data_IF_358963264702
#
_entry.id   IF_358963264702
#
_cell.length_a   1.000
_cell.length_b   1.000
_cell.length_c   1.000
_cell.angle_alpha   90.00
_cell.angle_beta   90.00
_cell.angle_gamma   90.00
#
_symmetry.space_group_name_H-M   'P 1'
#
loop_
_entity.id
_entity.type
_entity.pdbx_description
1 polymer ?
#
# COMPACT_ATOMS: atom_id res chain seq x y z
N UNK A 1 -5.26 -11.18 6.39
CA UNK A 1 -5.15 -9.81 6.25
C UNK A 1 -3.86 -9.64 6.06
N UNK A 2 -3.21 -8.76 5.11
CA UNK A 2 -1.99 -8.85 4.66
C UNK A 2 -0.84 -7.71 5.18
N UNK A 3 0.55 -7.42 5.01
CA UNK A 3 1.44 -6.52 5.29
C UNK A 3 1.20 -5.53 3.84
N UNK A 4 1.10 -4.32 4.09
CA UNK A 4 1.85 -3.72 3.34
C UNK A 4 2.65 -2.27 3.96
N UNK A 5 3.32 -1.71 3.05
CA UNK A 5 4.57 -0.54 3.56
C UNK A 5 4.92 0.53 2.80
N UNK A 6 3.85 1.52 3.15
CA UNK A 6 4.99 2.23 2.33
C UNK A 6 5.81 3.41 2.92
N UNK A 7 7.37 3.72 2.11
CA UNK A 7 8.20 4.24 3.00
C UNK A 7 8.93 5.98 1.90
N UNK A 8 8.63 7.00 2.15
CA UNK A 8 9.57 8.08 1.56
C UNK A 8 10.91 8.33 2.76
N UNK A 9 12.13 8.49 1.52
CA UNK A 9 13.39 8.54 2.24
C UNK A 9 14.32 9.41 0.76
N UNK A 10 14.79 10.17 1.24
CA UNK A 10 15.85 10.43 0.19
C UNK A 10 15.07 10.99 -1.18
N UNK A 11 14.15 11.40 -1.15
CA UNK A 11 12.89 11.72 -2.17
C UNK A 11 12.25 10.94 -3.08
N UNK A 12 12.77 9.58 -2.68
CA UNK A 12 11.70 8.07 -3.30
C UNK A 12 10.88 7.48 -2.55
N UNK A 13 10.26 7.05 -3.31
CA UNK A 13 9.00 6.39 -2.65
C UNK A 13 8.97 5.02 -2.88
N UNK A 14 8.99 4.26 -1.87
CA UNK A 14 8.63 2.93 -2.10
C UNK A 14 7.43 2.22 -1.66
N UNK A 15 6.88 1.37 -2.44
CA UNK A 15 5.45 0.72 -1.98
C UNK A 15 6.17 -1.13 -1.98
N UNK A 16 5.68 -1.93 -0.55
CA UNK A 16 6.29 -3.30 -0.20
C UNK A 16 4.89 -3.60 0.41
N UNK A 17 4.70 -5.07 -0.05
CA UNK A 17 3.86 -5.93 0.00
C UNK A 17 4.17 -7.28 0.39
N UNK A 18 3.97 -8.05 1.00
CA UNK A 18 3.45 -9.91 1.08
C UNK A 18 2.37 -9.94 -0.07
N UNK A 19 2.73 -11.60 -0.28
CA UNK A 19 2.07 -12.05 -1.43
C UNK A 19 1.25 -12.95 -0.78
N UNK A 20 1.01 -13.32 -0.07
CA UNK A 20 0.15 -14.32 0.65
C UNK A 20 -1.17 -14.16 0.68
N UNK A 21 -2.43 -14.62 0.52
CA UNK A 21 -3.63 -14.70 0.73
C UNK A 21 -4.54 -15.36 1.47
N UNK A 22 -5.08 -15.59 2.31
CA UNK A 22 -5.75 -16.36 3.37
C UNK A 22 -7.01 -16.18 3.34
N UNK A 23 -7.83 -17.40 3.26
CA UNK A 23 -9.08 -17.54 3.70
C UNK A 23 -9.35 -17.22 5.51
N UNK A 24 -9.77 -16.22 5.57
CA UNK A 24 -10.05 -15.75 7.21
C UNK A 24 -10.68 -16.79 7.79
N UNK A 25 -11.91 -17.10 7.24
CA UNK A 25 -13.09 -17.86 7.46
C UNK A 25 -12.15 -19.95 8.06
N UNK A 26 -11.46 -19.96 7.06
CA UNK A 26 -10.80 -21.44 7.47
C UNK A 26 -9.36 -21.51 7.87
N UNK A 27 -8.89 -20.36 7.61
CA UNK A 27 -6.93 -20.31 8.03
C UNK A 27 -6.63 -20.94 6.81
N UNK A 28 -7.09 -21.37 5.50
CA UNK A 28 -6.25 -21.80 4.92
C UNK A 28 -5.67 -20.97 3.89
N UNK A 29 -4.34 -20.75 3.49
CA UNK A 29 -3.48 -20.25 2.51
C UNK A 29 -4.29 -20.39 1.12
N UNK A 30 -4.68 -19.65 0.34
CA UNK A 30 -5.62 -19.01 -0.80
C UNK A 30 -4.65 -19.08 -2.11
N UNK A 31 -3.47 -18.57 -1.79
CA UNK A 31 -2.24 -18.00 -2.68
C UNK A 31 -1.52 -17.77 -2.06
N UNK A 32 -0.60 -18.08 -2.71
CA UNK A 32 1.39 -17.38 -1.99
C UNK A 32 2.11 -16.61 -2.99
N UNK A 33 1.64 -16.21 -4.31
CA UNK A 33 1.69 -15.16 -5.01
C UNK A 33 0.53 -14.18 -5.63
N UNK A 34 -0.06 -13.94 -4.91
CA UNK A 34 -0.96 -12.91 -4.84
C UNK A 34 -0.15 -11.77 -4.96
N UNK A 35 -0.61 -10.60 -5.81
CA UNK A 35 0.00 -9.44 -6.09
C UNK A 35 -0.92 -8.65 -5.49
N UNK A 36 -0.41 -7.29 -4.79
CA UNK A 36 -1.26 -6.68 -3.86
C UNK A 36 -0.77 -4.94 -4.41
N UNK A 37 0.39 -5.01 -5.28
CA UNK A 37 0.25 -3.90 -5.93
C UNK A 37 0.38 -3.76 -6.93
N UNK A 38 -0.23 -2.48 -7.44
CA UNK A 38 -0.45 -2.02 -8.61
C UNK A 38 -0.23 -0.85 -9.15
N UNK A 39 1.07 -1.28 -10.13
CA UNK A 39 1.88 0.47 -10.93
C UNK A 39 0.67 0.83 -11.83
N UNK A 40 0.21 2.02 -11.77
CA UNK A 40 -0.65 3.11 -12.59
C UNK A 40 0.42 3.53 -13.97
N UNK A 41 1.55 3.94 -13.25
CA UNK A 41 2.61 4.12 -14.07
C UNK A 41 4.21 4.01 -13.45
N UNK A 42 5.04 5.04 -13.87
CA UNK A 42 6.45 5.15 -13.70
C UNK A 42 6.51 6.41 -12.60
N UNK A 43 5.25 7.22 -12.33
CA UNK A 43 5.05 8.17 -10.99
C UNK A 43 4.41 7.75 -9.91
N UNK A 44 3.35 6.71 -9.91
CA UNK A 44 2.36 5.99 -9.20
C UNK A 44 2.12 5.24 -9.38
N UNK A 45 1.97 4.46 -7.89
CA UNK A 45 1.33 2.70 -8.12
C UNK A 45 0.66 2.83 -6.48
N UNK A 46 -0.49 2.08 -6.50
CA UNK A 46 -1.80 1.77 -5.55
C UNK A 46 -1.52 0.05 -5.09
N UNK A 47 -1.79 -0.09 -3.81
CA UNK A 47 -2.04 -1.01 -3.30
C UNK A 47 -3.24 -1.51 -2.34
N UNK A 48 -3.74 -2.29 -2.51
CA UNK A 48 -5.76 -2.65 -1.64
C UNK A 48 -5.50 -3.64 -0.51
N UNK A 49 -5.75 -3.29 0.51
CA UNK A 49 -5.86 -4.27 1.18
C UNK A 49 -7.62 -3.79 2.10
N UNK A 50 -7.46 -5.58 2.67
CA UNK A 50 -8.82 -5.98 3.13
C UNK A 50 -9.84 -7.13 2.57
N UNK A 51 -10.68 -6.61 2.55
CA UNK A 51 -12.20 -7.93 2.32
C UNK A 51 -11.28 -8.27 0.82
N UNK A 52 -11.25 -9.23 0.12
CA UNK A 52 -10.83 -9.70 -1.03
C UNK A 52 -11.68 -9.59 -2.02
N UNK A 53 -12.86 -9.90 -2.02
CA UNK A 53 -13.77 -9.40 -2.84
C UNK A 53 -14.11 -8.22 -3.44
N UNK A 54 -13.93 -7.16 -2.13
CA UNK A 54 -13.96 -5.71 -2.35
C UNK A 54 -12.44 -5.47 -2.90
N UNK A 55 -11.50 -5.84 -2.75
CA UNK A 55 -10.29 -5.64 -2.62
C UNK A 55 -10.00 -5.94 -4.24
N UNK A 56 -10.27 -6.82 -4.82
CA UNK A 56 -10.72 -7.22 -6.19
C UNK A 56 -11.62 -6.55 -7.62
N UNK A 57 -12.46 -6.49 -6.89
CA UNK A 57 -13.36 -5.40 -7.63
C UNK A 57 -12.81 -3.99 -7.76
N UNK A 58 -12.33 -2.82 -6.66
CA UNK A 58 -11.86 -2.29 -6.81
C UNK A 58 -10.47 -1.81 -7.85
N UNK A 59 -9.89 -3.07 -7.67
CA UNK A 59 -8.67 -3.72 -8.92
C UNK A 59 -8.99 -3.34 -10.43
N UNK A 60 -9.88 -4.07 -10.38
CA UNK A 60 -10.75 -4.52 -11.43
C UNK A 60 -11.47 -3.24 -11.99
N UNK A 61 -12.14 -2.85 -11.31
CA UNK A 61 -12.43 -1.45 -11.75
C UNK A 61 -11.52 -0.37 -11.88
N UNK A 62 -10.30 -0.12 -11.21
CA UNK A 62 -9.50 0.94 -11.66
C UNK A 62 -8.51 0.48 -13.01
N UNK A 63 -8.74 -1.09 -13.47
CA UNK A 63 -7.90 -1.46 -14.53
C UNK A 63 -9.18 -1.18 -15.55
N UNK A 64 -10.49 -1.29 -15.91
CA UNK A 64 -10.93 -0.67 -16.66
C UNK A 64 -11.01 0.60 -17.09
N UNK A 65 -11.39 1.61 -15.84
CA UNK A 65 -11.03 2.80 -15.86
C UNK A 65 -10.33 3.07 -16.99
N UNK A 66 -8.79 2.85 -16.02
CA UNK A 66 -7.56 2.61 -16.66
C UNK A 66 -7.33 2.27 -18.45
N UNK A 67 -8.04 1.59 -19.26
CA UNK A 67 -8.28 1.41 -20.51
C UNK A 67 -8.69 2.45 -21.37
N UNK A 68 -10.22 3.10 -20.52
CA UNK A 68 -10.84 3.62 -21.07
C UNK A 68 -10.44 5.01 -21.02
N UNK A 69 -8.92 5.40 -20.55
CA UNK A 69 -8.99 6.55 -20.64
C UNK A 69 -7.59 7.11 -21.75
N UNK A 70 -7.70 8.69 -22.12
CA UNK A 70 -6.05 8.52 -23.11
C UNK A 70 -4.90 8.23 -22.39
N UNK A 71 -4.24 7.15 -23.29
CA UNK A 71 -2.85 6.70 -22.47
C UNK A 71 -1.97 7.74 -22.05
N UNK A 72 -2.10 8.80 -22.77
CA UNK A 72 -1.29 9.99 -22.13
C UNK A 72 -1.48 10.52 -21.55
N UNK A 73 -2.95 10.65 -20.32
CA UNK A 73 -3.53 11.04 -19.43
C UNK A 73 -2.98 10.11 -18.32
N UNK A 74 -2.74 8.77 -18.31
CA UNK A 74 -2.84 7.74 -17.51
C UNK A 74 -1.12 7.31 -17.35
N UNK A 75 -0.38 7.93 -18.32
CA UNK A 75 1.39 8.06 -18.24
C UNK A 75 1.73 9.29 -17.32
N UNK A 76 0.54 10.42 -17.68
CA UNK A 76 1.08 11.83 -16.74
C UNK A 76 0.28 11.86 -15.33
N UNK A 77 -0.47 10.63 -14.96
CA UNK A 77 -0.71 11.04 -13.42
C UNK A 77 -0.25 10.91 -12.19
N UNK A 78 -0.94 11.74 -11.26
CA UNK A 78 0.10 11.75 -10.35
C UNK A 78 -0.53 11.51 -9.17
N UNK A 79 0.02 11.70 -7.91
CA UNK A 79 -1.14 11.36 -7.03
C UNK A 79 -2.04 11.44 -6.33
N UNK A 80 -1.97 12.88 -6.65
CA UNK A 80 -3.40 14.15 -6.29
C UNK A 80 -4.36 14.11 -6.99
N UNK A 81 -4.36 13.25 -8.42
CA UNK A 81 -5.24 13.33 -9.53
C UNK A 81 -5.96 12.35 -9.19
N UNK A 82 -4.83 11.56 -8.79
CA UNK A 82 -5.75 9.49 -8.57
C UNK A 82 -6.46 9.45 -7.35
N UNK A 83 -6.08 10.00 -6.44
CA UNK A 83 -6.32 10.50 -5.08
C UNK A 83 -8.05 10.86 -5.48
N UNK A 84 -8.33 11.59 -5.76
CA UNK A 84 -9.50 12.27 -5.69
C UNK A 84 -10.38 11.41 -6.25
N UNK A 85 -9.93 10.59 -7.75
CA UNK A 85 -10.73 9.73 -8.60
C UNK A 85 -11.16 8.34 -7.72
N UNK A 86 -10.46 7.83 -6.71
CA UNK A 86 -10.61 6.77 -5.58
C UNK A 86 -11.19 7.59 -4.79
N UNK A 87 -11.38 8.87 -4.13
CA UNK A 87 -12.00 9.33 -3.11
C UNK A 87 -13.76 9.44 -3.95
N UNK A 88 -13.87 9.85 -4.96
CA UNK A 88 -15.36 9.83 -6.07
C UNK A 88 -15.77 8.79 -6.24
N UNK A 89 -14.62 7.70 -6.43
CA UNK A 89 -15.01 6.21 -6.36
C UNK A 89 -15.42 5.52 -4.62
N UNK A 90 -14.98 5.64 -4.05
CA UNK A 90 -15.35 5.79 -2.63
C UNK A 90 -16.67 6.10 -2.25
N UNK A 91 -17.21 7.79 -2.26
CA UNK A 91 -18.43 8.28 -2.31
C UNK A 91 -19.33 7.26 -2.87
N UNK A 92 -19.24 6.83 -4.20
CA UNK A 92 -20.26 6.14 -5.20
C UNK A 92 -20.57 4.94 -4.71
N UNK A 93 -19.62 4.20 -4.10
CA UNK A 93 -20.03 2.82 -3.58
C UNK A 93 -20.81 2.98 -2.36
N UNK A 94 -20.55 3.90 -1.42
CA UNK A 94 -21.02 4.55 -0.33
C UNK A 94 -23.12 4.74 -0.63
N UNK A 95 -22.72 5.36 -1.65
CA UNK A 95 -24.10 5.75 -2.17
C UNK A 95 -25.11 4.43 -2.63
N UNK A 96 -24.23 3.46 -3.57
CA UNK A 96 -25.24 2.42 -4.11
C UNK A 96 -25.24 1.45 -3.55
N UNK A 97 -24.25 1.44 -2.19
CA UNK A 97 -24.88 -0.15 -1.68
C UNK A 97 -24.65 0.12 -0.12
N UNK A 98 -26.25 -0.32 0.13
CA UNK A 98 -26.31 -0.09 1.78
C UNK A 98 -26.06 -1.38 2.36
N UNK A 99 -24.64 -0.98 2.57
CA UNK A 99 -23.77 -1.58 3.58
C UNK A 99 -23.47 -0.46 5.07
N UNK A 100 -23.22 -1.84 6.13
CA UNK A 100 -23.06 -1.67 7.24
C UNK A 100 -21.64 -1.05 7.37
N UNK A 101 -21.07 -0.05 7.84
CA UNK A 101 -19.34 0.35 8.30
C UNK A 101 -18.53 -1.23 7.94
N UNK A 102 -18.93 -2.22 8.87
CA UNK A 102 -17.87 -3.31 8.83
C UNK A 102 -18.16 -4.30 7.61
N UNK A 103 -18.87 -4.16 6.47
CA UNK A 103 -18.64 -4.70 5.24
C UNK A 103 -17.72 -4.34 4.61
N UNK A 104 -17.18 -3.24 4.48
CA UNK A 104 -16.77 -2.29 3.99
C UNK A 104 -15.16 -2.11 4.40
N UNK A 105 -14.43 -3.47 5.20
CA UNK A 105 -13.02 -3.46 5.30
C UNK A 105 -11.87 -3.00 4.31
N UNK A 106 -11.57 -2.13 3.55
CA UNK A 106 -11.15 -2.11 2.37
C UNK A 106 -10.15 -0.75 2.59
N UNK A 107 -8.67 -0.64 2.70
CA UNK A 107 -8.47 0.57 2.61
C UNK A 107 -7.29 0.47 1.26
N UNK A 108 -7.02 1.37 0.25
CA UNK A 108 -6.34 1.63 -0.71
C UNK A 108 -5.23 2.92 -0.34
N UNK A 109 -4.08 2.39 -0.83
CA UNK A 109 -2.98 3.25 -0.26
C UNK A 109 -2.11 3.60 -1.50
N UNK A 110 -1.90 4.70 -1.94
CA UNK A 110 -1.15 5.93 -3.28
C UNK A 110 -0.21 6.05 -2.73
N UNK A 111 0.64 5.50 -2.94
CA UNK A 111 2.31 5.82 -3.12
C UNK A 111 2.72 6.60 -4.35
N UNK A 112 3.78 7.84 -4.61
CA UNK A 112 4.20 8.40 -5.89
C UNK A 112 4.14 9.42 -5.87
N UNK A 113 4.20 10.31 -6.60
CA UNK A 113 5.06 11.59 -6.54
C UNK A 113 2.96 13.08 -6.82
N UNK A 114 3.69 13.85 -6.05
CA UNK A 114 2.15 14.86 -6.53
C UNK A 114 2.86 15.49 -7.89
N UNK A 115 1.94 16.70 -8.82
CA UNK A 115 2.46 16.70 -9.75
C UNK A 115 3.42 17.82 -9.77
N UNK A 116 3.92 18.52 -8.70
CA UNK A 116 5.09 19.53 -8.40
C UNK A 116 6.44 18.48 -8.31
N UNK A 117 6.01 17.36 -8.31
CA UNK A 117 7.74 16.29 -7.94
C UNK A 117 7.64 15.78 -6.22
N UNK A 118 6.76 16.04 -5.91
CA UNK A 118 6.73 16.08 -4.09
C UNK A 118 6.60 14.58 -3.62
N UNK A 119 7.70 13.92 -3.42
CA UNK A 119 7.01 12.45 -3.17
C UNK A 119 6.24 12.05 -2.01
N UNK A 120 5.56 10.96 -2.39
CA UNK A 120 3.98 11.27 -1.48
C UNK A 120 3.55 9.70 -1.14
N UNK A 121 3.25 9.49 0.35
CA UNK A 121 2.04 8.36 0.84
C UNK A 121 1.29 8.30 1.54
N UNK A 122 -0.13 8.78 0.28
CA UNK A 122 -1.53 8.48 0.74
C UNK A 122 -1.90 7.25 0.61
N UNK A 123 -2.93 7.37 2.11
CA UNK A 123 -3.88 6.55 2.28
C UNK A 123 -5.42 7.05 2.11
N UNK A 124 -6.47 5.93 1.81
CA UNK A 124 -7.87 6.59 1.37
C UNK A 124 -8.91 4.85 1.78
N UNK A 125 -9.82 5.30 3.07
CA UNK A 125 -10.06 4.07 4.39
C UNK A 125 -11.10 3.88 3.95
N UNK A 126 -12.24 3.00 3.98
CA UNK A 126 -13.43 3.03 4.62
C UNK A 126 -12.76 2.45 6.17
N UNK A 127 -11.92 1.91 6.69
CA UNK A 127 -11.14 1.94 7.74
C UNK A 127 -10.06 2.28 8.08
N UNK A 128 -10.09 3.25 9.09
CA UNK A 128 -8.73 3.88 9.40
C UNK A 128 -7.08 2.83 9.57
N UNK A 129 -6.27 3.00 9.02
CA UNK A 129 -5.29 1.93 9.22
C UNK A 129 -4.56 2.15 10.26
N UNK A 130 -4.07 0.77 10.63
CA UNK A 130 -3.11 0.98 12.13
C UNK A 130 -2.28 1.69 12.51
N UNK A 131 -1.52 2.84 11.59
CA UNK A 131 -0.85 3.62 11.64
C UNK A 131 -1.10 4.19 10.30
N UNK A 132 -1.22 4.91 10.39
CA UNK A 132 -0.47 6.22 9.49
C UNK A 132 0.22 7.36 9.49
N UNK A 133 0.83 8.04 9.16
CA UNK A 133 1.09 9.49 9.29
C UNK A 133 1.37 10.11 7.59
N UNK A 134 0.07 10.52 7.36
CA UNK A 134 0.09 11.24 5.70
C UNK A 134 1.33 11.80 6.13
N UNK A 135 1.96 11.79 4.76
CA UNK A 135 4.17 12.66 4.93
C UNK A 135 3.55 13.20 3.50
N UNK A 136 3.93 13.98 3.65
CA UNK A 136 4.41 14.97 2.17
C UNK A 136 5.77 15.47 2.74
N UNK A 137 6.66 14.68 2.84
CA UNK A 137 8.40 15.01 3.02
C UNK A 137 9.50 14.53 2.70
N UNK A 138 10.21 15.13 2.32
CA UNK A 138 11.13 14.40 1.58
C UNK A 138 12.17 13.26 2.35
N UNK A 139 12.17 13.70 3.63
CA UNK A 139 12.52 12.06 4.58
C UNK A 139 11.19 11.86 5.69
N UNK A 140 10.73 10.80 5.15
CA UNK A 140 9.54 10.35 6.48
C UNK A 140 9.21 8.54 5.94
N UNK A 141 9.17 7.96 7.04
CA UNK A 141 8.51 6.62 7.17
C UNK A 141 7.33 7.12 7.27
N UNK A 142 6.73 6.33 6.40
CA UNK A 142 4.91 6.30 6.29
C UNK A 142 4.44 5.43 6.16
N UNK A 143 4.98 4.30 7.50
CA UNK A 143 4.48 2.46 7.56
C UNK A 143 2.93 2.42 7.79
N UNK A 144 2.06 1.85 6.74
CA UNK A 144 0.74 1.91 6.34
C UNK A 144 0.39 -0.07 6.88
N UNK A 145 1.09 -0.20 7.58
CA UNK A 145 0.78 -1.78 8.04
C UNK A 145 -1.09 -2.15 8.36
N UNK A 146 -1.39 -2.84 7.32
CA UNK A 146 -1.89 -4.13 8.36
C UNK A 146 -1.66 -5.10 9.04
N UNK A 147 -2.65 -5.34 10.53
CA UNK A 147 -2.28 -6.12 11.01
C UNK A 147 -2.65 -7.97 10.23
N UNK A 148 -1.76 -8.67 10.23
CA UNK A 148 -2.21 -10.01 10.12
C UNK A 148 -3.42 -10.65 10.59
N UNK A 149 -4.34 -11.31 10.80
CA UNK A 149 -5.74 -11.45 11.66
C UNK A 149 -5.12 -12.14 12.88
N UNK A 150 -3.70 -13.40 12.73
CA UNK A 150 -3.20 -14.09 13.24
C UNK A 150 -1.93 -13.38 14.43
N UNK A 151 -1.65 -11.87 14.29
CA UNK A 151 -0.48 -11.08 14.88
C UNK A 151 -1.29 -9.83 15.34
N UNK A 152 -0.61 -9.28 16.73
CA UNK A 152 -0.85 -8.02 17.71
C UNK A 152 -0.42 -6.75 16.38
N UNK A 153 -1.43 -5.69 16.44
CA UNK A 153 -0.70 -4.51 16.52
C UNK A 153 0.63 -4.23 16.85
N UNK A 154 0.28 -4.13 18.07
CA UNK A 154 1.92 -4.12 18.78
C UNK A 154 2.72 -4.76 18.52
N UNK A 155 2.51 -5.98 18.25
CA UNK A 155 3.96 -7.01 17.72
C UNK A 155 4.25 -6.37 15.87
N UNK A 156 3.87 -6.21 15.03
CA UNK A 156 3.89 -5.44 14.00
C UNK A 156 4.65 -4.16 14.05
N UNK A 157 4.05 -3.25 15.12
CA UNK A 157 4.69 -1.94 14.94
C UNK A 157 6.23 -1.93 16.35
N UNK A 158 6.24 -3.08 16.87
CA UNK A 158 7.64 -3.31 17.40
C UNK A 158 8.87 -3.90 16.73
N UNK A 159 8.16 -5.07 15.84
CA UNK A 159 9.18 -5.24 14.23
C UNK A 159 9.38 -4.03 13.38
N UNK A 160 8.44 -3.22 13.12
CA UNK A 160 8.68 -2.26 12.27
C UNK A 160 9.60 -0.94 12.89
N UNK A 161 9.46 -0.79 14.02
CA UNK A 161 10.71 0.04 14.89
C UNK A 161 12.14 -0.48 14.97
N UNK A 162 12.10 -1.58 14.48
CA UNK A 162 12.94 -2.09 15.41
C UNK A 162 13.96 -2.67 14.02
N UNK A 163 13.03 -2.62 12.41
CA UNK A 163 13.73 -2.53 11.38
C UNK A 163 13.94 -1.18 11.33
N UNK A 164 13.50 -0.33 11.15
CA UNK A 164 13.92 1.15 11.27
C UNK A 164 15.01 1.80 12.05
N UNK A 165 14.89 1.35 13.66
CA UNK A 165 16.22 1.83 14.34
C UNK A 165 17.89 1.27 13.91
N UNK A 166 17.60 -0.30 13.51
CA UNK A 166 18.58 -0.55 12.77
C UNK A 166 19.20 -0.22 11.39
N UNK A 167 18.09 0.41 10.74
CA UNK A 167 18.40 0.67 9.66
C UNK A 167 19.47 2.03 10.02
N UNK A 168 19.16 2.98 11.03
CA UNK A 168 20.01 4.04 11.82
C UNK A 168 20.95 4.23 11.95
N UNK A 169 21.60 3.10 12.19
CA UNK A 169 22.65 2.55 13.45
C UNK A 169 23.76 1.97 11.87
N UNK A 170 23.25 1.47 11.04
CA UNK A 170 24.19 0.27 10.11
C UNK A 170 24.31 0.79 8.99
N UNK A 171 23.22 2.10 8.78
CA UNK A 171 23.70 2.49 7.17
C UNK A 171 23.10 1.98 5.73
N UNK A 172 22.27 0.92 6.33
CA UNK A 172 21.64 -0.12 5.33
C UNK A 172 20.79 0.26 4.22
N UNK A 173 19.97 0.10 3.11
CA UNK A 173 19.27 0.87 2.15
C UNK A 173 17.80 0.54 2.65
N UNK A 174 16.78 1.49 2.18
CA UNK A 174 15.79 1.45 2.28
C UNK A 174 14.74 0.06 2.20
N UNK A 175 15.05 -0.45 0.75
CA UNK A 175 14.94 -2.02 0.16
C UNK A 175 14.81 -2.92 1.76
N UNK A 176 16.52 -3.08 2.39
CA UNK A 176 16.31 -3.71 3.30
C UNK A 176 15.34 -3.51 4.56
N UNK A 177 15.07 -2.34 5.03
CA UNK A 177 14.35 -2.12 6.00
C UNK A 177 13.12 -2.45 5.78
N UNK A 178 12.15 -2.76 4.63
CA UNK A 178 11.02 -3.49 4.12
C UNK A 178 11.09 -5.05 3.88
N UNK A 179 11.93 -5.28 3.63
CA UNK A 179 12.31 -6.88 3.82
C UNK A 179 12.46 -7.35 4.87
N UNK A 180 13.25 -6.33 5.95
CA UNK A 180 13.71 -7.10 6.98
C UNK A 180 12.07 -7.37 7.86
N UNK A 181 11.32 -6.47 8.11
CA UNK A 181 9.99 -6.01 8.14
C UNK A 181 9.33 -7.12 7.81
N UNK A 182 8.89 -7.30 6.75
CA UNK A 182 8.17 -8.20 6.26
C UNK A 182 8.32 -9.74 6.50
N UNK A 183 9.65 -10.01 6.48
CA UNK A 183 10.33 -11.67 6.69
C UNK A 183 10.00 -11.74 8.58
N UNK A 184 10.18 -10.78 9.51
CA UNK A 184 9.79 -10.64 10.34
C UNK A 184 8.64 -10.47 10.97
N UNK A 185 7.52 -10.31 10.06
CA UNK A 185 6.32 -10.37 10.66
C UNK A 185 5.65 -11.44 10.30
N UNK A 186 6.34 -12.76 9.22
CA UNK A 186 5.87 -13.35 8.28
C UNK A 186 6.39 -14.48 9.39
N UNK A 187 7.93 -14.42 9.94
CA UNK A 187 8.33 -15.24 11.21
C UNK A 187 6.94 -15.59 12.54
N UNK A 188 6.15 -14.17 12.55
CA UNK A 188 5.67 -14.44 13.51
C UNK A 188 3.61 -14.65 13.13
N UNK A 189 3.21 -14.42 11.81
CA UNK A 189 2.27 -14.48 11.37
C UNK A 189 2.20 -15.55 10.37
N UNK A 190 1.37 -16.70 10.05
CA UNK A 190 0.80 -17.50 8.77
C UNK A 190 0.39 -16.71 8.19
N UNK A 191 0.04 -15.71 8.71
CA UNK A 191 -0.76 -14.68 7.59
C UNK A 191 -0.39 -14.35 6.34
N UNK A 192 1.21 -14.17 6.51
CA UNK A 192 2.11 -13.09 5.82
C UNK A 192 2.76 -14.20 5.23
N UNK A 193 3.86 -13.68 4.29
CA UNK A 193 5.03 -14.50 3.58
C UNK A 193 5.68 -13.55 3.49
N UNK A 194 7.63 -14.49 3.45
CA UNK A 194 8.55 -13.56 3.01
C UNK A 194 8.58 -13.64 1.37
N UNK A 195 7.55 -13.70 0.78
CA UNK A 195 7.79 -13.47 -0.54
C UNK A 195 7.25 -11.83 -0.63
N UNK A 196 7.93 -11.08 -1.44
CA UNK A 196 8.08 -9.46 -1.04
C UNK A 196 7.90 -8.99 -2.45
N UNK A 197 6.63 -8.38 -2.80
CA UNK A 197 6.73 -7.30 -3.92
C UNK A 197 6.85 -6.18 -3.64
N UNK A 198 7.62 -5.70 -4.60
CA UNK A 198 7.52 -4.09 -4.28
C UNK A 198 7.70 -2.92 -5.76
N UNK A 199 7.28 -1.84 -5.48
CA UNK A 199 6.93 -0.84 -6.49
C UNK A 199 8.19 0.52 -5.86
N UNK A 200 9.00 1.11 -6.74
CA UNK A 200 9.57 2.34 -6.29
C UNK A 200 9.93 3.58 -7.12
N UNK A 201 9.47 4.53 -7.10
CA UNK A 201 9.76 5.55 -7.62
C UNK A 201 10.86 6.47 -7.19
N UNK A 202 11.74 7.37 -8.23
CA UNK A 202 12.95 7.83 -7.57
C UNK A 202 12.35 9.54 -7.76
N UNK A 203 12.93 10.45 -6.92
CA UNK A 203 13.21 11.94 -6.92
C UNK A 203 13.55 12.28 -8.37
N UNK A 204 14.74 11.62 -8.94
CA UNK A 204 15.24 12.26 -9.48
C UNK A 204 15.29 12.68 -11.22
N UNK A 205 13.81 12.10 -11.68
CA UNK A 205 13.12 12.19 -12.83
C UNK A 205 12.76 13.55 -12.37
N UNK A 206 13.23 14.88 -13.15
CA UNK A 206 12.88 16.38 -13.36
C UNK A 206 12.39 16.34 -14.67
N UNK A 207 10.63 16.17 -14.77
CA UNK A 207 10.67 16.28 -16.32
C UNK A 207 10.33 18.14 -16.28
N UNK A 208 11.14 17.85 -17.27
CA UNK A 208 11.80 19.36 -18.04
C UNK A 208 11.15 19.55 -19.28
#
# INVERSE_FOLDING_TARGET
>A
MSVVIGIIMDGTVLLAADQRMVNLDTGKIASETFKKIFAINEHLAISVVGNAGLSAGIFYSMREFNKNQNPSAIKNAFVDEYCSYIDRGIEIMQETIDITSNDLSCTIIVAGKTKSGVPVVKYRAYEEPMWACQAESKAAIVPIIFNPSDTSKEKCLKILQTSINRYREKSGGMIEILFDTIKRISAVSSSVNDNIDVWLCDAATIIN
#
